data_IF_199661092212
#
_entry.id   IF_199661092212
#
_cell.length_a   1.000
_cell.length_b   1.000
_cell.length_c   1.000
_cell.angle_alpha   90.00
_cell.angle_beta   90.00
_cell.angle_gamma   90.00
#
_symmetry.space_group_name_H-M   'P 1'
#
loop_
_entity.id
_entity.type
_entity.pdbx_description
1 polymer ?
#
# COMPACT_ATOMS: atom_id res chain seq x y z
N UNK A 1 11.50 15.08 6.48
CA UNK A 1 12.50 16.38 6.48
C UNK A 1 12.00 17.20 6.93
N UNK A 2 11.09 17.99 6.62
CA UNK A 2 9.78 19.06 7.23
C UNK A 2 8.44 18.60 7.40
N UNK A 3 7.80 19.35 8.51
CA UNK A 3 6.55 19.38 8.90
C UNK A 3 6.15 20.75 8.25
N UNK A 4 6.77 21.83 7.47
CA UNK A 4 6.70 22.88 6.93
C UNK A 4 5.90 22.41 5.23
N UNK A 5 4.60 22.86 5.03
CA UNK A 5 3.92 22.53 4.20
C UNK A 5 3.55 23.76 3.15
N UNK A 6 3.24 24.07 1.66
CA UNK A 6 2.62 24.72 1.14
C UNK A 6 0.88 24.27 0.75
N UNK A 7 0.94 23.29 1.12
CA UNK A 7 -0.75 22.36 0.98
C UNK A 7 -0.67 22.89 1.95
N UNK A 8 -2.75 22.88 1.30
CA UNK A 8 -3.87 23.12 2.68
C UNK A 8 -4.41 21.90 2.73
N UNK A 9 -4.09 20.51 2.25
CA UNK A 9 -4.67 19.51 2.97
C UNK A 9 -5.16 19.27 4.33
N UNK A 10 -7.16 19.62 4.11
CA UNK A 10 -7.74 19.32 5.24
C UNK A 10 -7.50 18.29 6.51
N UNK A 11 -7.51 17.40 6.00
CA UNK A 11 -7.08 16.09 7.54
C UNK A 11 -5.75 16.12 7.55
N UNK A 12 -4.82 17.23 6.88
CA UNK A 12 -3.49 17.25 7.65
C UNK A 12 -3.04 18.11 8.89
N UNK A 13 -2.38 18.36 9.63
CA UNK A 13 -2.01 18.92 10.64
C UNK A 13 -1.11 19.80 10.50
N UNK A 14 -0.24 19.41 9.25
CA UNK A 14 0.81 20.26 9.06
C UNK A 14 0.40 21.18 7.87
N UNK A 15 -1.06 21.27 7.36
CA UNK A 15 -1.36 21.95 5.93
C UNK A 15 -0.96 23.53 6.38
N UNK A 16 -1.11 24.37 5.84
CA UNK A 16 -0.48 25.73 5.21
C UNK A 16 -1.17 26.54 6.70
N UNK A 17 -2.31 26.32 6.67
CA UNK A 17 -3.67 27.21 7.32
C UNK A 17 -3.31 26.95 8.96
N UNK A 18 -2.93 26.08 9.58
CA UNK A 18 -3.02 25.29 10.87
C UNK A 18 -1.66 26.25 11.38
N UNK A 19 -1.67 26.59 12.52
CA UNK A 19 -0.62 27.16 13.14
C UNK A 19 -0.17 26.25 14.05
N UNK A 20 0.88 25.02 13.56
CA UNK A 20 1.75 24.53 14.25
C UNK A 20 3.11 24.70 13.97
N UNK A 21 3.82 24.26 15.03
CA UNK A 21 5.36 24.28 15.48
C UNK A 21 6.52 24.18 13.89
N UNK A 22 7.10 24.56 12.94
CA UNK A 22 7.19 24.38 12.28
C UNK A 22 8.73 23.91 12.38
N UNK A 23 9.31 23.27 11.63
CA UNK A 23 10.75 22.25 11.80
C UNK A 23 11.15 22.29 10.51
N UNK A 24 12.71 22.32 10.28
CA UNK A 24 12.87 21.44 8.81
C UNK A 24 14.32 21.28 9.03
N UNK A 25 14.57 20.07 8.82
CA UNK A 25 16.05 19.55 8.53
C UNK A 25 16.92 19.70 7.21
N UNK A 26 18.20 20.25 7.40
CA UNK A 26 18.70 20.65 6.56
C UNK A 26 18.67 19.05 5.47
N UNK A 27 19.75 19.06 4.51
CA UNK A 27 19.66 17.73 3.77
C UNK A 27 20.92 16.70 4.42
N UNK A 28 21.65 17.54 4.96
CA UNK A 28 23.05 16.40 5.58
C UNK A 28 22.45 16.48 6.96
N UNK A 29 22.02 17.50 7.81
CA UNK A 29 22.00 17.23 9.15
C UNK A 29 20.53 15.50 8.98
N UNK A 30 20.00 15.74 8.44
CA UNK A 30 18.89 14.40 7.96
C UNK A 30 19.90 13.13 7.98
N UNK A 31 20.82 13.32 7.15
CA UNK A 31 22.03 12.14 7.16
C UNK A 31 22.54 11.74 7.63
N UNK A 32 23.01 12.63 8.53
CA UNK A 32 23.99 12.70 9.86
C UNK A 32 23.38 11.99 10.61
N UNK A 33 21.69 12.30 11.10
CA UNK A 33 21.06 11.66 12.02
C UNK A 33 20.94 10.55 11.40
N UNK A 34 20.47 9.94 10.39
CA UNK A 34 20.14 8.67 9.59
C UNK A 34 21.36 7.74 10.17
N UNK A 35 22.77 8.27 9.65
CA UNK A 35 23.65 7.10 9.26
C UNK A 35 24.58 6.75 10.83
N UNK A 36 24.15 8.33 11.96
CA UNK A 36 24.05 8.03 13.39
C UNK A 36 23.45 6.63 14.07
N UNK A 37 22.14 6.69 13.66
CA UNK A 37 21.13 5.27 14.08
C UNK A 37 21.44 4.28 13.78
N UNK A 38 21.57 3.86 12.29
CA UNK A 38 22.11 2.98 11.45
C UNK A 38 23.25 2.69 12.00
N UNK A 39 24.47 3.76 12.24
CA UNK A 39 25.51 2.87 12.93
C UNK A 39 25.59 1.93 14.17
N UNK A 40 24.82 2.33 14.89
CA UNK A 40 24.00 2.12 16.48
C UNK A 40 23.11 0.80 16.54
N UNK A 41 23.44 0.25 15.13
CA UNK A 41 21.37 -0.62 15.07
C UNK A 41 20.50 -0.39 15.34
N UNK A 42 19.94 0.97 15.48
CA UNK A 42 18.60 1.42 16.21
C UNK A 42 17.88 1.59 14.80
N UNK A 43 18.23 1.62 13.48
CA UNK A 43 17.53 1.57 12.42
C UNK A 43 18.13 0.25 11.31
N UNK A 44 17.04 -0.12 10.25
CA UNK A 44 17.68 -1.07 9.21
C UNK A 44 17.38 -0.45 8.17
N UNK A 45 16.71 1.32 8.07
CA UNK A 45 16.39 1.42 6.67
C UNK A 45 16.22 2.94 7.22
N UNK A 46 15.63 3.94 6.01
CA UNK A 46 15.28 5.51 5.91
C UNK A 46 13.94 5.37 4.91
N UNK A 47 12.47 5.44 5.77
CA UNK A 47 11.66 6.20 5.52
C UNK A 47 11.49 7.24 5.08
N UNK A 48 11.86 8.12 3.98
CA UNK A 48 12.05 9.59 3.91
C UNK A 48 10.72 9.95 3.23
N UNK A 49 10.09 10.97 4.17
CA UNK A 49 9.10 11.91 3.66
C UNK A 49 8.90 13.36 4.26
N UNK A 50 8.09 14.04 3.37
CA UNK A 50 8.42 15.32 3.70
C UNK A 50 7.11 15.85 3.83
N UNK A 51 6.48 17.03 4.44
CA UNK A 51 6.07 18.73 3.72
C UNK A 51 6.63 18.65 3.10
N UNK A 52 5.89 19.99 1.76
CA UNK A 52 6.27 20.59 0.55
C UNK A 52 6.78 22.10 0.98
N UNK A 53 7.76 21.99 0.82
CA UNK A 53 8.61 23.71 0.75
C UNK A 53 8.67 24.34 -0.23
N UNK A 54 7.84 25.31 -0.12
CA UNK A 54 8.28 26.17 -1.31
C UNK A 54 7.83 25.66 -3.03
N UNK A 55 7.79 24.44 -3.74
CA UNK A 55 7.26 23.23 -4.47
C UNK A 55 7.64 22.00 -3.98
N UNK A 56 6.81 21.40 -4.95
CA UNK A 56 7.16 20.12 -5.08
C UNK A 56 8.87 19.45 -5.92
N UNK A 57 9.23 20.64 -6.46
CA UNK A 57 10.54 20.08 -6.98
C UNK A 57 11.50 20.69 -6.12
N UNK A 58 11.53 21.57 -5.47
CA UNK A 58 12.27 22.24 -4.05
C UNK A 58 12.56 21.13 -3.36
N UNK A 59 11.44 20.42 -3.00
CA UNK A 59 11.14 19.77 -1.92
C UNK A 59 12.02 18.48 -2.07
N UNK A 60 11.74 17.88 -3.53
CA UNK A 60 12.28 16.44 -4.44
C UNK A 60 13.98 16.83 -4.79
N UNK A 61 14.68 17.91 -5.13
CA UNK A 61 15.72 18.24 -4.57
C UNK A 61 16.67 18.47 -3.59
N UNK A 62 15.59 18.49 -2.27
CA UNK A 62 16.51 18.61 -0.96
C UNK A 62 16.52 17.20 -0.53
N UNK A 63 15.18 16.61 -0.68
CA UNK A 63 14.72 14.63 -0.65
C UNK A 63 16.23 14.21 -1.45
N UNK A 64 16.66 14.34 -2.59
CA UNK A 64 17.70 13.60 -3.65
C UNK A 64 18.56 14.21 -2.95
N UNK A 65 19.03 15.71 -2.62
CA UNK A 65 20.57 15.79 -1.89
C UNK A 65 20.46 14.99 -0.65
N UNK A 66 19.71 15.06 0.13
CA UNK A 66 20.15 13.63 1.70
C UNK A 66 20.50 12.70 1.13
N UNK A 67 19.56 12.01 -0.15
CA UNK A 67 19.45 10.43 -0.41
C UNK A 67 21.33 10.46 -1.00
N UNK A 68 21.52 11.18 -1.88
CA UNK A 68 22.84 11.72 -2.18
C UNK A 68 24.00 11.41 -1.10
N UNK A 69 23.57 11.86 -0.16
CA UNK A 69 24.76 11.84 0.61
C UNK A 69 25.06 10.98 1.77
N UNK A 70 23.81 10.41 1.72
CA UNK A 70 23.69 8.78 2.43
C UNK A 70 24.54 7.71 1.63
N UNK A 71 24.04 7.61 0.28
CA UNK A 71 24.49 6.66 -1.10
C UNK A 71 25.73 6.62 -1.23
N UNK A 72 25.92 7.89 -1.47
CA UNK A 72 27.66 8.21 -2.02
C UNK A 72 28.73 8.75 -1.07
N UNK A 73 28.34 9.48 -0.09
CA UNK A 73 29.52 10.04 1.45
C UNK A 73 29.30 8.71 2.27
N UNK A 74 28.30 8.69 2.65
CA UNK A 74 28.26 7.96 4.10
C UNK A 74 27.99 6.41 3.38
N UNK A 75 27.76 5.71 2.23
CA UNK A 75 27.96 4.48 1.90
C UNK A 75 27.16 3.87 2.24
N UNK A 76 25.93 4.46 3.17
CA UNK A 76 24.36 3.68 3.46
C UNK A 76 23.90 2.50 2.53
N UNK A 77 23.80 1.38 2.85
CA UNK A 77 23.71 0.33 2.38
C UNK A 77 21.78 -0.15 3.09
N UNK A 78 21.41 0.91 3.82
CA UNK A 78 20.55 0.27 4.33
C UNK A 78 19.16 0.68 3.01
N UNK A 79 18.11 -0.12 4.16
CA UNK A 79 16.74 0.05 2.68
C UNK A 79 16.29 1.55 2.87
N UNK A 80 16.24 2.19 1.62
CA UNK A 80 15.42 3.28 1.10
C UNK A 80 13.98 3.85 0.90
N UNK A 81 13.09 3.90 1.54
CA UNK A 81 11.89 4.45 0.88
C UNK A 81 11.37 5.64 1.09
N UNK A 82 11.47 6.39 -0.63
CA UNK A 82 10.88 7.77 -0.34
C UNK A 82 9.66 7.83 -0.97
N UNK A 83 9.02 8.92 -0.50
CA UNK A 83 7.75 9.27 -0.84
C UNK A 83 7.62 10.34 -1.90
N UNK A 84 7.81 10.02 -3.42
CA UNK A 84 7.66 11.33 -4.37
C UNK A 84 6.44 11.89 -4.13
N UNK A 85 6.51 13.79 -4.09
CA UNK A 85 5.85 14.32 -4.00
C UNK A 85 5.02 14.56 -5.39
N UNK A 86 3.43 14.77 -5.16
CA UNK A 86 2.70 14.62 -5.90
C UNK A 86 2.98 16.40 -7.05
N UNK A 87 2.95 16.28 -8.24
CA UNK A 87 3.80 17.47 -9.25
C UNK A 87 5.18 17.64 -9.72
N UNK A 88 5.66 17.15 -8.74
CA UNK A 88 7.18 16.67 -8.57
C UNK A 88 7.66 16.47 -10.47
N UNK A 89 8.52 16.70 -11.04
CA UNK A 89 8.99 17.27 -12.54
C UNK A 89 9.85 15.98 -12.54
N UNK A 90 9.17 15.26 -14.16
CA UNK A 90 9.95 13.78 -14.03
C UNK A 90 11.26 13.49 -14.19
N UNK A 91 11.89 14.52 -14.63
CA UNK A 91 13.63 14.70 -14.24
C UNK A 91 14.05 13.86 -12.67
N UNK A 92 13.23 14.81 -11.68
CA UNK A 92 13.32 14.57 -10.33
C UNK A 92 13.02 13.10 -9.86
N UNK A 93 12.04 12.86 -10.30
CA UNK A 93 11.11 11.66 -9.85
C UNK A 93 12.46 10.42 -10.62
N UNK A 94 12.61 10.86 -11.68
CA UNK A 94 13.83 9.63 -12.33
C UNK A 94 14.94 9.58 -11.04
N UNK A 95 15.76 10.80 -11.03
CA UNK A 95 16.84 10.56 -9.93
C UNK A 95 16.36 10.23 -8.65
N UNK A 96 15.33 10.32 -8.28
CA UNK A 96 15.14 10.24 -6.82
C UNK A 96 15.16 8.51 -6.62
N UNK A 97 14.13 7.97 -7.98
CA UNK A 97 13.80 6.32 -7.88
C UNK A 97 15.73 5.91 -8.27
N UNK A 98 16.28 6.21 -8.43
CA UNK A 98 18.23 5.95 -8.69
C UNK A 98 18.42 5.69 -7.11
N UNK A 99 18.14 6.77 -6.00
CA UNK A 99 18.80 6.48 -5.11
C UNK A 99 17.92 5.57 -3.82
N UNK A 100 17.00 5.54 -4.08
CA UNK A 100 15.86 4.69 -3.38
C UNK A 100 15.34 3.21 -3.66
N UNK A 101 15.17 2.18 -2.80
CA UNK A 101 14.66 1.01 -3.55
C UNK A 101 13.48 1.14 -3.36
N UNK A 102 12.99 1.87 -2.73
CA UNK A 102 11.14 1.66 -2.95
C UNK A 102 10.73 3.75 -3.27
N UNK A 103 9.70 3.88 -3.78
CA UNK A 103 8.95 5.04 -4.25
C UNK A 103 7.47 4.62 -3.68
N UNK A 104 7.31 5.41 -3.09
CA UNK A 104 5.64 5.93 -3.05
C UNK A 104 5.12 7.01 -3.79
N UNK A 105 3.64 7.18 -3.97
CA UNK A 105 2.83 8.27 -4.24
C UNK A 105 1.85 7.75 -3.91
N UNK A 106 1.21 8.69 -2.98
CA UNK A 106 0.26 8.55 -2.76
C UNK A 106 -1.23 9.14 -2.83
N UNK A 107 -1.99 8.23 -2.80
CA UNK A 107 -3.30 8.40 -3.38
C UNK A 107 -4.24 9.59 -3.20
N UNK A 108 -3.95 9.36 -1.52
CA UNK A 108 -4.29 9.99 -0.30
C UNK A 108 -5.86 9.49 0.14
N UNK A 109 -7.09 9.66 -1.12
CA UNK A 109 -8.45 9.76 -1.09
C UNK A 109 -9.14 8.76 -2.26
N UNK A 110 -10.06 8.33 -2.09
CA UNK A 110 -10.55 7.01 -3.02
C UNK A 110 -11.16 7.86 -3.97
N UNK A 111 -11.79 9.08 -4.02
CA UNK A 111 -12.81 9.39 -4.95
C UNK A 111 -11.80 11.24 -5.75
N UNK A 112 -12.24 11.39 -6.31
CA UNK A 112 -11.46 12.80 -7.10
C UNK A 112 -12.83 14.13 -6.38
N UNK A 113 -13.63 13.17 -6.24
CA UNK A 113 -14.94 14.57 -5.38
C UNK A 113 -14.07 14.93 -3.99
N UNK A 114 -13.63 13.95 -3.23
CA UNK A 114 -12.78 13.54 -2.01
C UNK A 114 -12.23 14.45 -2.10
N UNK A 115 -10.72 13.85 -3.23
CA UNK A 115 -9.36 14.63 -3.30
C UNK A 115 -9.86 15.83 -3.79
N UNK A 116 -10.58 17.04 -4.19
CA UNK A 116 -10.96 18.54 -4.91
C UNK A 116 -11.56 18.76 -3.39
N UNK A 117 -11.78 18.33 -2.62
CA UNK A 117 -12.78 18.97 -1.27
C UNK A 117 -11.42 19.05 -0.31
N UNK A 118 -10.70 17.90 0.20
CA UNK A 118 -10.54 17.78 1.22
C UNK A 118 -8.55 18.18 0.90
N UNK A 119 -8.30 17.76 -0.69
CA UNK A 119 -6.65 18.12 -1.11
C UNK A 119 -6.82 19.19 -2.07
N UNK A 120 -7.45 20.42 -2.12
CA UNK A 120 -7.80 21.14 -2.83
C UNK A 120 -6.40 21.23 -3.93
N UNK A 121 -4.92 21.80 -3.17
CA UNK A 121 -3.52 21.71 -3.73
C UNK A 121 -3.21 20.51 -4.66
N UNK A 122 -3.63 19.23 -4.34
CA UNK A 122 -3.58 18.07 -5.57
C UNK A 122 -4.23 17.37 -6.47
N UNK A 123 -4.18 17.62 -7.71
CA UNK A 123 -4.48 16.40 -8.56
C UNK A 123 -4.38 15.18 -8.81
N UNK A 124 -5.90 14.78 -9.69
CA UNK A 124 -5.31 13.18 -9.91
C UNK A 124 -4.24 12.92 -10.54
N UNK A 125 -4.27 13.56 -11.22
CA UNK A 125 -2.95 13.85 -12.48
C UNK A 125 -1.47 13.55 -11.80
N UNK A 126 -1.76 14.72 -11.10
CA UNK A 126 -0.09 14.87 -10.46
C UNK A 126 0.32 13.86 -9.64
N UNK A 127 -0.49 12.99 -8.92
CA UNK A 127 -0.27 11.73 -8.36
C UNK A 127 -0.46 10.46 -9.47
N UNK A 128 -1.34 10.34 -10.41
CA UNK A 128 -1.03 9.32 -11.47
C UNK A 128 0.00 9.09 -12.67
N UNK A 129 0.29 10.61 -12.78
CA UNK A 129 1.54 10.70 -13.68
C UNK A 129 3.01 10.03 -13.20
N UNK A 130 3.63 10.60 -11.97
CA UNK A 130 4.18 9.68 -11.10
C UNK A 130 4.38 8.20 -11.04
N UNK A 131 3.62 7.97 -10.84
CA UNK A 131 3.20 6.57 -10.62
C UNK A 131 2.98 5.32 -11.64
N UNK A 132 2.96 6.00 -12.88
CA UNK A 132 3.08 5.43 -14.20
C UNK A 132 4.19 5.39 -14.69
N UNK A 133 4.87 6.77 -14.90
CA UNK A 133 6.56 6.89 -14.63
C UNK A 133 7.49 6.00 -13.79
N UNK A 134 7.20 5.79 -12.51
CA UNK A 134 7.77 4.73 -11.81
C UNK A 134 7.39 3.58 -12.19
N UNK A 135 6.39 2.81 -12.93
CA UNK A 135 6.31 1.86 -13.64
C UNK A 135 6.70 1.20 -14.36
N UNK A 136 7.02 2.58 -15.73
CA UNK A 136 8.05 2.21 -16.89
C UNK A 136 9.40 2.44 -17.03
N UNK A 137 9.64 3.40 -15.72
CA UNK A 137 11.19 3.07 -15.76
C UNK A 137 11.95 2.14 -14.86
N UNK A 138 10.43 1.44 -13.65
CA UNK A 138 11.31 0.05 -13.35
C UNK A 138 10.96 -1.22 -14.14
N UNK A 139 10.24 -0.90 -14.64
CA UNK A 139 10.33 -2.10 -16.18
C UNK A 139 11.10 -2.06 -17.07
N UNK A 140 11.69 -0.74 -17.85
CA UNK A 140 12.86 -0.85 -18.19
C UNK A 140 14.51 -0.88 -18.11
N UNK A 141 14.26 -0.52 -16.58
CA UNK A 141 15.44 -0.57 -15.62
C UNK A 141 15.90 -2.22 -15.53
N UNK A 142 14.76 -3.08 -15.39
CA UNK A 142 14.50 -4.65 -15.63
C UNK A 142 15.34 -4.83 -16.77
N UNK A 143 14.67 -4.70 -17.44
CA UNK A 143 15.27 -5.11 -18.89
C UNK A 143 16.71 -4.82 -19.24
N UNK A 144 17.17 -3.44 -19.13
CA UNK A 144 18.26 -2.82 -19.01
C UNK A 144 19.52 -4.17 -18.14
N UNK A 145 18.79 -4.60 -16.91
CA UNK A 145 19.61 -5.33 -16.28
C UNK A 145 20.18 -6.55 -16.60
N UNK A 146 19.27 -7.31 -17.17
CA UNK A 146 18.92 -8.27 -18.24
C UNK A 146 19.96 -8.34 -19.22
N UNK A 147 20.07 -6.91 -20.10
CA UNK A 147 21.51 -6.84 -21.27
C UNK A 147 22.49 -6.58 -20.36
N UNK A 148 23.03 -5.92 -19.43
CA UNK A 148 24.10 -5.22 -18.57
C UNK A 148 23.69 -5.72 -16.88
N UNK A 149 24.59 -6.22 -16.13
CA UNK A 149 24.35 -6.26 -15.07
C UNK A 149 24.94 -5.18 -14.05
N UNK A 150 25.65 -4.16 -14.58
CA UNK A 150 26.09 -2.80 -14.17
C UNK A 150 25.10 -1.96 -15.10
N UNK A 151 23.92 -1.79 -15.71
CA UNK A 151 22.54 -1.13 -15.78
C UNK A 151 22.58 -0.49 -14.36
N UNK A 152 22.13 1.07 -14.01
CA UNK A 152 21.23 1.66 -13.40
C UNK A 152 20.22 1.16 -13.08
N UNK A 153 20.45 0.54 -11.20
CA UNK A 153 19.47 -0.08 -10.67
C UNK A 153 17.89 1.25 -10.50
N UNK A 154 16.81 1.47 -10.43
CA UNK A 154 15.93 2.10 -10.59
C UNK A 154 14.69 1.42 -9.82
N UNK A 155 14.56 1.89 -8.25
CA UNK A 155 13.46 1.45 -6.88
C UNK A 155 13.18 -0.33 -7.42
N UNK A 156 14.55 -0.81 -7.21
CA UNK A 156 14.10 -2.10 -7.43
C UNK A 156 13.04 -3.16 -6.39
N UNK A 157 12.64 -2.66 -5.20
CA UNK A 157 11.68 -2.70 -4.54
C UNK A 157 10.18 -2.45 -4.58
N UNK A 158 9.65 -1.87 -6.18
CA UNK A 158 9.39 -0.71 -6.46
C UNK A 158 8.36 -0.10 -6.15
N UNK A 159 7.14 0.10 -6.42
CA UNK A 159 5.99 1.28 -5.77
C UNK A 159 5.09 0.67 -4.74
N UNK A 160 4.36 1.75 -4.04
CA UNK A 160 3.56 1.65 -3.09
C UNK A 160 3.16 3.45 -3.41
N UNK A 161 1.79 2.92 -2.40
CA UNK A 161 0.56 3.97 -2.45
C UNK A 161 0.14 4.06 -0.80
N UNK A 162 -0.41 4.81 -0.49
CA UNK A 162 -1.47 5.01 0.85
C UNK A 162 -2.26 5.74 0.36
N UNK A 163 -3.84 4.85 1.21
CA UNK A 163 -5.19 5.98 1.37
C UNK A 163 -5.43 5.99 2.70
N UNK A 164 -6.58 7.00 3.03
CA UNK A 164 -6.82 7.29 3.97
C UNK A 164 -8.35 6.79 3.88
N UNK A 165 -8.92 5.79 4.51
CA UNK A 165 -10.12 5.33 5.33
C UNK A 165 -10.87 6.30 6.19
N UNK A 166 -12.27 6.31 5.79
CA UNK A 166 -13.24 7.36 6.86
C UNK A 166 -13.20 8.81 6.99
N UNK A 167 -11.87 9.24 5.80
CA UNK A 167 -12.26 10.65 5.95
C UNK A 167 -13.57 11.22 4.94
N UNK A 168 -13.56 10.16 3.91
CA UNK A 168 -14.88 10.58 3.05
C UNK A 168 -16.27 9.35 3.29
N UNK A 169 -17.32 9.76 2.72
CA UNK A 169 -17.90 8.59 2.18
C UNK A 169 -18.13 7.56 1.43
N UNK A 170 -16.62 7.41 1.08
CA UNK A 170 -16.66 6.58 0.26
C UNK A 170 -16.66 5.06 0.87
N UNK A 171 -17.43 3.67 0.16
CA UNK A 171 -17.66 2.87 0.63
C UNK A 171 -16.54 1.73 -0.14
N UNK A 172 -16.37 0.74 0.87
CA UNK A 172 -15.35 -0.29 0.71
C UNK A 172 -15.57 -0.88 -1.08
N UNK A 173 -16.37 -1.17 -1.72
CA UNK A 173 -16.62 -1.85 -2.86
C UNK A 173 -15.86 -1.05 -4.13
N UNK A 174 -16.05 0.77 -3.43
CA UNK A 174 -15.38 1.80 -4.40
C UNK A 174 -13.50 1.91 -4.33
N UNK A 175 -13.04 1.56 -3.05
CA UNK A 175 -11.62 1.36 -2.51
C UNK A 175 -11.34 0.18 -2.52
N UNK A 176 -12.02 -0.86 -3.23
CA UNK A 176 -11.33 -2.43 -3.52
C UNK A 176 -11.26 -2.25 -4.85
N UNK A 177 -12.64 -1.66 -5.75
CA UNK A 177 -11.94 -1.13 -7.30
C UNK A 177 -10.78 -0.51 -7.74
N UNK A 178 -10.54 0.52 -6.58
CA UNK A 178 -9.73 1.25 -6.94
C UNK A 178 -7.94 0.86 -6.75
N UNK A 179 -8.37 0.29 -5.55
CA UNK A 179 -6.95 -1.07 -5.13
C UNK A 179 -6.89 -2.04 -6.42
N UNK A 180 -7.68 -2.45 -6.77
CA UNK A 180 -7.40 -3.91 -7.78
C UNK A 180 -7.05 -3.12 -9.44
N UNK A 181 -7.88 -1.70 -9.28
CA UNK A 181 -7.42 -0.98 -10.64
C UNK A 181 -5.58 -0.73 -10.79
N UNK A 182 -5.30 -0.11 -9.13
CA UNK A 182 -3.60 0.31 -9.33
C UNK A 182 -2.91 -0.94 -9.22
N UNK A 183 -3.16 -1.80 -8.63
CA UNK A 183 -2.23 -3.24 -8.92
C UNK A 183 -2.22 -3.64 -10.42
N UNK A 184 -2.82 -3.50 -10.92
CA UNK A 184 -3.21 -3.92 -12.30
C UNK A 184 -2.34 -2.66 -13.87
N UNK A 185 -3.21 -1.36 -13.55
CA UNK A 185 -2.15 -0.51 -13.86
C UNK A 185 -1.06 -0.10 -14.05
N UNK A 186 -1.01 0.61 -12.61
CA UNK A 186 0.48 0.53 -11.94
C UNK A 186 1.26 -0.14 -11.21
N UNK A 187 1.11 -1.35 -11.66
CA UNK A 187 2.30 -2.29 -10.75
C UNK A 187 2.49 -2.51 -9.64
N UNK A 188 1.40 -1.77 -8.67
CA UNK A 188 1.84 -1.65 -7.18
C UNK A 188 2.30 -2.78 -6.49
N UNK A 189 3.22 -2.85 -5.87
CA UNK A 189 3.62 -3.65 -4.66
C UNK A 189 2.76 -3.85 -3.28
N UNK A 190 1.75 -2.66 -3.35
CA UNK A 190 1.28 -2.49 -2.25
C UNK A 190 0.32 -1.62 -1.83
N UNK A 191 -0.85 -1.39 -1.72
CA UNK A 191 -1.80 -0.23 -1.52
C UNK A 191 -1.95 -0.51 0.32
N UNK A 192 -1.15 0.80 1.13
CA UNK A 192 -1.63 0.81 2.91
C UNK A 192 -2.85 1.65 2.99
N UNK A 193 -3.57 0.98 3.70
CA UNK A 193 -5.08 1.70 4.04
C UNK A 193 -4.53 2.49 5.39
N UNK A 194 -5.23 3.60 5.89
CA UNK A 194 -4.95 4.50 7.09
C UNK A 194 -6.38 4.59 7.66
N UNK A 195 -6.77 4.40 8.38
CA UNK A 195 -8.14 4.48 9.17
C UNK A 195 -7.92 6.16 9.66
N UNK A 196 -9.06 7.38 9.17
CA UNK A 196 -8.56 8.59 9.33
C UNK A 196 -8.53 8.27 10.91
N UNK A 197 -7.82 9.24 11.45
CA UNK A 197 -7.77 9.71 13.08
C UNK A 197 -7.94 11.06 12.96
N UNK A 198 -8.89 11.70 13.62
CA UNK A 198 -9.97 13.06 13.62
C UNK A 198 -8.56 14.15 14.85
N UNK A 199 -7.59 14.92 13.86
CA UNK A 199 -6.73 15.19 14.31
C UNK A 199 -6.67 16.59 14.21
N UNK A 200 -7.60 16.89 13.57
CA UNK A 200 -8.23 18.01 13.20
C UNK A 200 -9.69 18.46 12.66
N UNK A 201 -10.49 20.10 13.32
CA UNK A 201 -11.10 20.09 13.18
C UNK A 201 -11.45 20.95 12.23
N UNK A 202 -12.69 20.08 11.16
CA UNK A 202 -12.98 20.71 10.21
C UNK A 202 -14.30 20.60 9.60
N UNK A 203 -15.51 21.27 9.59
CA UNK A 203 -16.77 20.97 8.88
C UNK A 203 -16.76 19.68 7.81
N UNK A 204 -15.86 19.81 6.78
CA UNK A 204 -15.71 18.74 5.89
C UNK A 204 -15.76 17.05 6.38
N UNK A 205 -15.35 16.72 7.43
CA UNK A 205 -14.36 15.45 7.84
C UNK A 205 -15.31 15.37 9.31
N UNK A 206 -14.84 14.08 9.34
CA UNK A 206 -15.37 13.70 10.77
C UNK A 206 -15.23 14.77 11.45
N UNK A 207 -16.31 14.83 12.83
CA UNK A 207 -16.11 15.47 14.49
C UNK A 207 -14.57 14.30 15.15
N UNK A 208 -14.39 15.16 15.80
CA UNK A 208 -12.75 15.02 16.65
C UNK A 208 -13.45 13.53 17.75
N UNK A 209 -14.70 13.42 17.79
CA UNK A 209 -15.19 12.54 18.69
C UNK A 209 -15.60 11.02 18.02
N UNK A 210 -15.02 11.24 16.62
CA UNK A 210 -15.15 10.25 16.11
C UNK A 210 -14.06 9.01 16.18
N UNK A 211 -14.71 7.91 16.11
CA UNK A 211 -13.31 7.00 16.57
C UNK A 211 -13.11 6.30 15.25
N UNK A 212 -12.34 6.08 15.25
CA UNK A 212 -10.53 5.60 13.91
C UNK A 212 -11.98 4.79 13.20
N UNK A 213 -11.84 4.02 12.09
CA UNK A 213 -12.65 2.95 11.48
C UNK A 213 -11.57 1.74 11.63
N UNK A 214 -10.76 0.79 12.27
CA UNK A 214 -9.95 0.47 12.70
C UNK A 214 -10.69 -1.20 12.30
N UNK A 215 -11.74 -1.29 12.33
CA UNK A 215 -12.48 -2.81 11.80
C UNK A 215 -12.54 -2.70 10.32
N UNK A 216 -12.83 -1.57 9.98
CA UNK A 216 -12.79 -1.33 8.33
C UNK A 216 -11.31 -1.22 7.24
N UNK A 217 -10.48 -0.51 8.19
CA UNK A 217 -9.23 -1.20 7.84
C UNK A 217 -8.61 -1.78 7.73
N UNK A 218 -8.98 -2.91 8.71
CA UNK A 218 -8.29 -4.31 8.72
C UNK A 218 -8.88 -5.26 7.76
N UNK A 219 -10.32 -4.82 7.54
CA UNK A 219 -11.11 -5.74 6.04
C UNK A 219 -10.70 -5.81 5.08
N UNK A 220 -9.98 -4.25 4.84
CA UNK A 220 -9.59 -3.88 3.80
C UNK A 220 -8.07 -4.43 3.41
N UNK A 221 -7.25 -4.78 5.02
CA UNK A 221 -6.35 -5.21 4.39
C UNK A 221 -6.50 -6.89 4.23
N UNK A 222 -7.53 -7.16 4.76
CA UNK A 222 -8.14 -8.79 4.38
C UNK A 222 -8.52 -9.06 3.13
N UNK A 223 -8.70 -8.14 2.68
CA UNK A 223 -9.51 -7.99 0.97
C UNK A 223 -8.33 -7.75 0.59
N UNK A 224 -7.52 -6.57 0.37
CA UNK A 224 -6.49 -6.77 -0.71
C UNK A 224 -5.48 -8.12 -0.58
N UNK A 225 -5.40 -8.36 0.49
CA UNK A 225 -4.63 -10.22 0.87
C UNK A 225 -5.20 -10.73 -0.28
N UNK A 226 -6.58 -11.28 -0.45
CA UNK A 226 -7.07 -11.87 -1.41
C UNK A 226 -7.30 -11.49 -3.06
N UNK A 227 -7.17 -10.29 -3.07
CA UNK A 227 -6.61 -9.94 -4.48
C UNK A 227 -5.23 -10.32 -4.83
N UNK A 228 -4.16 -10.06 -3.98
CA UNK A 228 -2.71 -10.38 -4.60
C UNK A 228 -2.50 -11.84 -4.49
N UNK A 229 -2.99 -12.42 -3.78
CA UNK A 229 -2.56 -13.72 -3.02
C UNK A 229 -3.58 -14.86 -3.49
N UNK A 230 -4.58 -15.05 -3.50
CA UNK A 230 -5.75 -15.81 -3.78
C UNK A 230 -6.63 -15.69 -4.91
N UNK A 231 -6.41 -14.87 -5.86
CA UNK A 231 -7.00 -14.63 -6.94
C UNK A 231 -8.26 -14.05 -6.96
N UNK A 232 -8.72 -13.45 -5.59
CA UNK A 232 -10.32 -12.88 -5.84
C UNK A 232 -10.34 -11.57 -6.54
N UNK A 233 -11.06 -11.22 -7.11
CA UNK A 233 -11.72 -10.31 -8.10
C UNK A 233 -12.33 -8.63 -6.61
N UNK A 234 -12.07 -7.34 -6.91
CA UNK A 234 -12.83 -6.70 -6.12
C UNK A 234 -14.43 -7.07 -6.28
N UNK A 235 -15.22 -7.43 -7.68
CA UNK A 235 -16.15 -7.21 -7.77
C UNK A 235 -17.47 -9.07 -7.59
N UNK A 236 -16.12 -9.80 -7.08
CA UNK A 236 -16.73 -10.48 -6.41
C UNK A 236 -16.80 -10.73 -4.76
N UNK A 237 -15.84 -9.72 -4.25
CA UNK A 237 -16.05 -9.79 -2.77
C UNK A 237 -17.12 -8.50 -2.48
N UNK A 238 -17.55 -7.46 -3.44
CA UNK A 238 -18.39 -6.66 -2.94
C UNK A 238 -18.92 -6.17 -4.34
N UNK A 239 -20.24 -5.88 -3.72
CA UNK A 239 -21.77 -5.54 -5.10
C UNK A 239 -22.12 -4.29 -4.69
N UNK A 240 -23.24 -4.04 -5.21
CA UNK A 240 -24.03 -2.77 -5.20
C UNK A 240 -24.83 -2.62 -4.04
N UNK A 241 -25.46 -4.03 -3.78
CA UNK A 241 -26.49 -4.13 -2.46
C UNK A 241 -25.48 -4.31 -1.00
N UNK A 242 -24.94 -4.88 -1.06
CA UNK A 242 -23.19 -4.72 -0.41
C UNK A 242 -21.92 -4.20 -0.81
N UNK A 243 -21.79 -2.82 -0.11
CA UNK A 243 -20.94 -2.22 -0.92
C UNK A 243 -20.05 -1.93 0.58
N UNK A 244 -20.12 -2.13 1.39
CA UNK A 244 -18.98 -2.11 2.46
C UNK A 244 -19.14 -3.86 3.51
N UNK A 245 -17.81 -4.02 3.82
CA UNK A 245 -17.67 -5.39 4.66
C UNK A 245 -18.36 -5.26 5.84
N UNK A 246 -18.54 -6.78 5.89
CA UNK A 246 -19.08 -7.24 6.99
C UNK A 246 -18.51 -6.88 8.47
N UNK A 247 -19.11 -6.25 9.04
CA UNK A 247 -18.18 -6.41 10.61
C UNK A 247 -17.92 -7.43 11.79
N UNK A 248 -18.80 -8.33 11.17
CA UNK A 248 -19.02 -9.54 11.96
C UNK A 248 -17.50 -10.70 11.66
N UNK A 249 -18.26 -11.20 10.39
CA UNK A 249 -17.30 -11.94 9.22
C UNK A 249 -15.97 -11.48 8.35
N UNK A 250 -14.84 -11.89 8.31
CA UNK A 250 -13.47 -11.54 7.44
C UNK A 250 -14.39 -11.62 5.85
N UNK A 251 -13.72 -10.89 5.07
CA UNK A 251 -14.23 -10.97 3.47
C UNK A 251 -14.54 -12.23 2.82
N UNK A 252 -13.39 -13.34 3.35
CA UNK A 252 -13.39 -14.74 3.02
C UNK A 252 -14.09 -15.33 3.26
N UNK A 253 -15.16 -15.57 4.15
CA UNK A 253 -15.80 -16.33 4.93
C UNK A 253 -17.41 -15.40 4.74
N UNK A 254 -17.23 -13.92 4.58
CA UNK A 254 -18.58 -13.32 3.96
C UNK A 254 -18.69 -14.02 2.62
N UNK A 255 -17.95 -14.70 1.83
CA UNK A 255 -17.89 -14.43 -0.08
C UNK A 255 -18.25 -15.97 0.05
N UNK A 256 -18.11 -16.62 1.25
CA UNK A 256 -17.84 -18.53 1.16
C UNK A 256 -19.61 -18.34 1.20
N UNK A 257 -20.37 -17.98 2.52
CA UNK A 257 -21.60 -17.36 2.81
C UNK A 257 -22.79 -17.42 2.18
N UNK A 258 -22.05 -16.53 1.02
CA UNK A 258 -22.96 -15.85 0.08
C UNK A 258 -22.43 -17.26 -1.20
N UNK A 259 -22.01 -17.84 -1.45
CA UNK A 259 -21.75 -18.78 -2.07
C UNK A 259 -21.97 -20.41 -1.46
N UNK A 260 -23.13 -20.58 -0.99
CA UNK A 260 -23.06 -22.11 -0.38
C UNK A 260 -23.13 -22.93 -0.93
N UNK A 261 -23.47 -22.86 -2.28
CA UNK A 261 -24.01 -23.70 -3.66
C UNK A 261 -23.08 -24.32 -4.21
N UNK A 262 -21.76 -23.64 -3.46
CA UNK A 262 -20.22 -24.39 -3.87
C UNK A 262 -19.64 -25.42 -2.73
N UNK A 263 -20.31 -25.35 -2.04
CA UNK A 263 -19.98 -26.41 -0.84
C UNK A 263 -20.87 -27.44 0.07
N UNK A 264 -20.39 -28.49 0.00
CA UNK A 264 -18.99 -28.62 0.45
C UNK A 264 -18.22 -28.82 -0.86
N UNK A 265 -16.81 -28.73 -0.45
CA UNK A 265 -15.92 -28.76 -1.48
C UNK A 265 -14.98 -30.52 -1.03
N UNK A 266 -15.15 -30.80 -2.45
CA UNK A 266 -13.92 -32.42 -2.09
C UNK A 266 -12.59 -31.81 -2.56
N UNK A 267 -11.96 -31.74 -1.66
CA UNK A 267 -10.57 -31.59 -1.52
C UNK A 267 -9.63 -32.64 -2.09
N UNK A 268 -10.27 -33.89 -2.64
CA UNK A 268 -9.18 -34.54 -3.45
C UNK A 268 -9.10 -34.49 -5.27
N UNK A 269 -10.48 -33.50 -5.76
CA UNK A 269 -10.60 -33.53 -6.45
C UNK A 269 -10.24 -31.66 -7.24
N UNK A 270 -10.61 -31.14 -5.82
CA UNK A 270 -10.93 -29.35 -5.97
C UNK A 270 -9.73 -28.69 -6.84
N UNK A 271 -9.72 -27.94 -7.51
CA UNK A 271 -8.72 -27.41 -8.16
C UNK A 271 -8.18 -26.35 -6.70
N UNK A 272 -6.90 -25.99 -7.25
CA UNK A 272 -5.71 -24.90 -6.41
C UNK A 272 -6.78 -23.64 -6.21
N UNK A 273 -7.05 -23.39 -7.21
CA UNK A 273 -8.09 -21.78 -6.83
C UNK A 273 -9.48 -22.03 -6.34
N UNK A 274 -10.00 -23.11 -6.30
CA UNK A 274 -11.36 -23.33 -5.77
C UNK A 274 -11.24 -23.97 -4.35
N UNK A 275 -9.60 -24.37 -3.79
CA UNK A 275 -8.85 -24.59 -2.63
C UNK A 275 -9.01 -23.12 -1.93
N UNK A 276 -8.63 -22.47 -2.44
CA UNK A 276 -8.20 -20.90 -2.11
C UNK A 276 -9.74 -20.11 -2.00
N UNK A 277 -10.78 -20.27 -2.29
CA UNK A 277 -12.16 -20.23 -1.54
C UNK A 277 -12.65 -20.40 -0.57
N UNK A 278 -12.38 -22.02 -0.34
CA UNK A 278 -12.48 -22.42 1.27
C UNK A 278 -12.17 -21.70 2.28
N UNK A 279 -12.69 -21.01 3.40
CA UNK A 279 -12.35 -20.12 4.46
C UNK A 279 -11.54 -21.49 5.41
N UNK A 280 -10.28 -20.68 5.72
CA UNK A 280 -8.76 -21.84 6.75
C UNK A 280 -8.46 -22.29 5.66
N UNK A 281 -8.36 -22.10 4.24
CA UNK A 281 -7.42 -22.56 3.73
C UNK A 281 -6.76 -21.62 2.81
N UNK A 282 -5.31 -21.36 2.86
CA UNK A 282 -4.33 -20.64 2.34
C UNK A 282 -3.40 -20.80 1.08
N UNK A 283 -2.73 -20.03 0.17
CA UNK A 283 -1.81 -20.19 -0.62
C UNK A 283 -1.07 -22.06 -0.23
N UNK A 284 -0.34 -21.52 1.03
CA UNK A 284 0.48 -22.79 1.21
C UNK A 284 -0.55 -23.98 1.24
N UNK A 285 -1.53 -23.82 2.29
CA UNK A 285 -2.27 -25.46 2.65
C UNK A 285 -2.35 -25.72 1.43
N UNK A 286 -3.32 -24.95 0.17
CA UNK A 286 -3.47 -25.40 -0.88
C UNK A 286 -2.56 -26.10 -1.50
N UNK A 287 -1.52 -25.56 -1.69
CA UNK A 287 -0.45 -26.33 -2.65
C UNK A 287 0.36 -27.76 -1.92
N UNK A 288 -0.22 -27.81 -0.58
CA UNK A 288 0.46 -29.11 0.61
C UNK A 288 -0.71 -29.75 0.13
N UNK A 289 -2.36 -29.38 -0.03
CA UNK A 289 -3.28 -30.78 -0.32
C UNK A 289 -3.10 -30.75 -1.52
N UNK A 290 -2.60 -30.18 -2.46
CA UNK A 290 -2.72 -30.55 -3.81
C UNK A 290 -1.56 -31.36 -4.34
N UNK A 291 -0.67 -31.00 -3.08
CA UNK A 291 0.96 -31.68 -3.37
C UNK A 291 0.80 -33.44 -2.70
N UNK A 292 0.04 -33.68 -1.67
CA UNK A 292 0.11 -34.59 -0.82
C UNK A 292 -1.30 -35.68 -1.53
N UNK A 293 -2.59 -35.09 -1.95
CA UNK A 293 -3.08 -36.09 -2.32
C UNK A 293 -3.04 -36.84 -3.67
N UNK A 294 -1.34 -36.58 -4.23
CA UNK A 294 -1.20 -37.42 -5.60
C UNK A 294 -0.17 -38.75 -4.76
N UNK A 295 -0.35 -38.73 -3.54
CA UNK A 295 0.49 -40.00 -3.13
C UNK A 295 -0.33 -40.66 -1.67
N UNK A 296 -1.77 -40.05 -2.11
CA UNK A 296 -3.05 -41.11 -1.04
C UNK A 296 -4.08 -40.16 -0.70
N UNK A 297 -5.06 -40.49 0.18
CA UNK A 297 -6.12 -40.26 0.29
C UNK A 297 -5.87 -39.57 1.32
N UNK A 298 -6.14 -38.13 1.40
CA UNK A 298 -6.17 -37.25 2.76
C UNK A 298 -7.84 -37.46 3.22
N UNK A 299 -7.12 -37.48 5.01
CA UNK A 299 -7.94 -37.87 5.74
C UNK A 299 -8.50 -36.01 6.59
N UNK A 300 -9.25 -35.90 7.03
CA UNK A 300 -9.76 -34.49 7.47
C UNK A 300 -8.42 -34.05 8.50
N UNK A 301 -8.10 -35.23 9.33
CA UNK A 301 -7.22 -34.80 10.22
C UNK A 301 -5.34 -34.63 9.83
N UNK A 302 -5.61 -34.94 8.57
CA UNK A 302 -4.31 -34.93 7.68
C UNK A 302 -4.13 -33.71 7.30
N UNK A 303 -5.40 -32.60 7.21
CA UNK A 303 -5.79 -31.46 6.83
C UNK A 303 -5.05 -30.15 7.65
N UNK A 304 -4.81 -30.43 9.07
CA UNK A 304 -4.45 -29.91 10.30
C UNK A 304 -2.87 -29.74 10.42
N UNK A 305 -2.18 -31.21 9.61
CA UNK A 305 -0.72 -31.16 9.71
C UNK A 305 -0.37 -30.48 7.91
N UNK A 306 -1.09 -30.29 7.33
CA UNK A 306 -1.00 -29.47 5.82
C UNK A 306 -1.12 -28.02 6.26
N UNK A 307 -1.61 -27.71 7.53
CA UNK A 307 -1.98 -26.07 7.68
C UNK A 307 -3.36 -25.43 7.53
N UNK A 308 -4.30 -26.29 7.34
CA UNK A 308 -5.37 -25.85 7.18
C UNK A 308 -6.39 -25.79 8.93
N UNK A 309 -6.80 -24.46 8.73
CA UNK A 309 -7.58 -23.71 9.93
C UNK A 309 -8.80 -24.57 10.14
N UNK A 310 -8.98 -25.52 10.66
CA UNK A 310 -9.66 -26.63 10.68
C UNK A 310 -10.94 -25.70 11.52
N UNK A 311 -11.39 -25.57 12.59
CA UNK A 311 -11.90 -24.24 12.88
C UNK A 311 -13.09 -23.45 11.91
N UNK A 312 -12.15 -23.67 10.90
CA UNK A 312 -13.22 -22.65 9.91
C UNK A 312 -13.24 -23.20 8.85
N UNK A 313 -12.37 -23.98 8.03
CA UNK A 313 -12.54 -24.65 7.35
C UNK A 313 -13.69 -26.15 6.94
N UNK A 314 -13.80 -26.93 8.23
CA UNK A 314 -14.86 -27.73 8.43
C UNK A 314 -16.40 -27.35 8.30
N UNK A 315 -16.93 -25.59 8.14
CA UNK A 315 -18.25 -25.47 7.52
C UNK A 315 -18.48 -25.77 5.96
N UNK A 316 -17.15 -25.78 5.25
CA UNK A 316 -17.07 -25.27 3.91
C UNK A 316 -16.35 -26.61 2.82
#
# INVERSE_FOLDING_TARGET
MTNSCVFDCKYCVNRRSNDTRRAAFTPRELAELTIGFYRRNYIEGLFLSSGVLRSPDYTTERMIECLRILREEYRFNGYIHAKAIPGTSPELVQRLGLLADRLSVNIELPSQKGLQTLAPDKSKQAILRPMAQIRDRARESKAELVKSRHAPVFAPAGQSTQLIVGATADNDRHILHLTQSLYEKYRLKRVFYSAYVPVVENSLLPSKDTKPPLLREHRLYQADWLLRFYGFRAEELLDEQHPDFNPLVDPKCHWAIGHLEQFPLEIMNAEYETLLRVPGIGPISARRIVSARRHGTLRFEDLKKLGVVLKRAQFF
#
